data_IF_991685704260
#
_entry.id   IF_991685704260
#
_cell.length_a   1.000
_cell.length_b   1.000
_cell.length_c   1.000
_cell.angle_alpha   90.00
_cell.angle_beta   90.00
_cell.angle_gamma   90.00
#
_symmetry.space_group_name_H-M   'P 1'
#
loop_
_entity.id
_entity.type
_entity.pdbx_description
1 polymer ?
#
# COMPACT_ATOMS: atom_id res chain seq x y z
N UNK A 1 -11.96 34.83 2.32
CA UNK A 1 -10.25 34.92 1.60
C UNK A 1 -10.02 33.78 1.47
N UNK A 2 -9.53 32.97 1.05
CA UNK A 2 -9.17 31.48 0.54
C UNK A 2 -7.70 31.09 0.42
N UNK A 3 -7.21 31.20 1.41
CA UNK A 3 -5.39 30.74 1.89
C UNK A 3 -5.42 29.44 0.97
N UNK A 4 -5.20 29.31 -0.44
CA UNK A 4 -4.80 28.41 -1.06
C UNK A 4 -3.54 27.57 -0.25
N UNK A 5 -3.13 26.88 0.15
CA UNK A 5 -2.06 26.27 0.31
C UNK A 5 -1.64 26.10 -0.77
N UNK A 6 -0.18 26.32 -1.64
CA UNK A 6 0.14 25.94 -3.16
C UNK A 6 1.24 25.17 -1.95
N UNK A 7 1.49 24.09 -1.93
CA UNK A 7 1.92 22.63 -2.68
C UNK A 7 3.24 23.73 -3.08
N UNK A 8 4.15 24.07 -2.15
CA UNK A 8 5.37 24.64 -2.88
C UNK A 8 6.46 23.36 -2.98
N UNK A 9 5.85 22.67 -4.05
CA UNK A 9 6.20 21.88 -5.28
C UNK A 9 7.46 23.23 -6.16
N UNK A 10 8.71 23.67 -5.00
CA UNK A 10 9.04 24.89 -6.32
C UNK A 10 9.21 24.18 -7.00
N UNK A 11 9.20 24.50 -8.51
CA UNK A 11 8.60 24.37 -9.58
C UNK A 11 9.81 23.91 -10.46
N UNK A 12 10.46 22.79 -9.69
CA UNK A 12 11.17 21.40 -10.24
C UNK A 12 10.08 20.96 -10.83
N UNK A 13 10.41 20.83 -11.83
CA UNK A 13 9.51 20.67 -13.57
C UNK A 13 8.70 19.15 -13.00
N UNK A 14 7.43 19.20 -13.58
CA UNK A 14 6.56 18.27 -13.29
C UNK A 14 6.88 17.06 -13.66
N UNK A 15 8.10 17.07 -14.77
CA UNK A 15 8.35 15.81 -15.84
C UNK A 15 9.44 14.78 -14.86
N UNK A 16 10.01 15.54 -13.61
CA UNK A 16 11.12 14.85 -12.59
C UNK A 16 10.19 13.97 -11.59
N UNK A 17 9.03 14.55 -11.42
CA UNK A 17 8.03 13.90 -10.13
C UNK A 17 7.88 12.37 -10.37
N UNK A 18 8.61 11.49 -9.43
CA UNK A 18 8.17 9.77 -9.73
C UNK A 18 6.51 9.80 -8.57
N UNK A 19 5.93 8.80 -9.25
CA UNK A 19 4.91 8.51 -7.98
C UNK A 19 5.17 8.28 -6.81
N UNK A 20 6.36 7.40 -5.94
CA UNK A 20 6.80 7.05 -5.29
C UNK A 20 7.26 7.97 -4.60
N UNK A 21 7.76 9.35 -5.41
CA UNK A 21 8.30 10.56 -4.83
C UNK A 21 7.57 11.33 -3.81
N UNK A 22 6.44 11.34 -5.22
CA UNK A 22 5.23 11.89 -4.36
C UNK A 22 4.65 11.68 -3.19
N UNK A 23 4.43 10.17 -3.05
CA UNK A 23 3.88 8.93 -2.13
C UNK A 23 4.57 9.46 -0.87
N UNK A 24 6.13 9.63 -0.38
CA UNK A 24 6.79 9.62 0.12
C UNK A 24 6.87 10.52 0.63
N UNK A 25 6.98 11.97 -0.26
CA UNK A 25 7.24 13.74 0.35
C UNK A 25 5.84 14.04 0.92
N UNK A 26 4.35 13.28 0.53
CA UNK A 26 3.09 13.93 0.34
C UNK A 26 2.33 12.50 1.20
N UNK A 27 2.06 12.11 2.83
CA UNK A 27 1.73 10.50 2.84
C UNK A 27 0.37 10.67 2.37
N UNK A 28 -0.20 11.97 2.25
CA UNK A 28 -2.02 11.93 1.61
C UNK A 28 -1.91 11.57 0.29
N UNK A 29 -0.66 11.68 -0.15
CA UNK A 29 -1.21 11.12 -1.88
C UNK A 29 -1.55 9.85 -1.84
N UNK A 30 -1.16 8.72 -0.62
CA UNK A 30 -1.57 7.69 -1.08
C UNK A 30 -2.74 7.24 -1.12
N UNK A 31 -3.67 7.83 -0.06
CA UNK A 31 -4.98 7.85 -0.27
C UNK A 31 -5.61 8.54 -1.81
N UNK A 32 -4.84 9.26 -2.43
CA UNK A 32 -5.46 10.10 -3.92
C UNK A 32 -5.34 9.08 -5.29
N UNK A 33 -3.98 8.67 -4.85
CA UNK A 33 -3.33 7.69 -6.07
C UNK A 33 -3.81 6.20 -5.62
N UNK A 34 -4.55 5.78 -4.98
CA UNK A 34 -5.20 4.83 -4.90
C UNK A 34 -6.69 4.63 -5.34
N UNK A 35 -7.23 5.64 -5.46
CA UNK A 35 -8.59 6.37 -5.46
C UNK A 35 -8.84 6.50 -7.22
N UNK A 36 -7.60 6.91 -7.71
CA UNK A 36 -7.05 6.61 -9.16
C UNK A 36 -6.64 5.63 -9.57
N UNK A 37 -6.37 4.42 -9.15
CA UNK A 37 -5.85 3.13 -9.32
C UNK A 37 -4.29 3.28 -9.46
N UNK A 38 -4.12 4.64 -9.67
CA UNK A 38 -2.33 4.75 -9.46
C UNK A 38 -1.46 3.75 -8.63
N UNK A 39 -0.38 2.97 -8.70
CA UNK A 39 0.61 1.98 -8.56
C UNK A 39 1.04 2.76 -7.77
N UNK A 40 1.32 3.03 -6.58
CA UNK A 40 2.35 4.14 -5.93
C UNK A 40 3.37 3.06 -4.73
N UNK A 41 3.35 1.62 -4.93
CA UNK A 41 3.85 0.56 -3.46
C UNK A 41 4.81 0.33 -4.51
N UNK A 42 5.30 -0.58 -5.68
CA UNK A 42 5.90 -0.82 -6.16
C UNK A 42 6.17 -0.09 -7.95
N UNK A 43 7.51 -0.61 -8.09
CA UNK A 43 7.70 0.06 -9.42
C UNK A 43 7.21 1.66 -9.29
N UNK A 44 6.89 2.21 -8.47
CA UNK A 44 7.34 3.38 -7.79
C UNK A 44 8.29 4.60 -8.64
N UNK A 45 9.27 4.12 -9.29
CA UNK A 45 9.97 5.21 -9.94
C UNK A 45 9.60 5.73 -10.83
N UNK A 46 8.15 5.23 -11.50
CA UNK A 46 7.34 5.80 -13.04
C UNK A 46 7.00 7.31 -12.65
N UNK A 47 7.64 8.28 -13.54
CA UNK A 47 6.84 9.64 -13.59
C UNK A 47 5.53 9.32 -13.45
N UNK A 48 5.06 10.60 -12.57
CA UNK A 48 3.93 10.77 -12.41
C UNK A 48 3.46 10.78 -13.25
N UNK A 49 3.90 11.91 -14.12
CA UNK A 49 3.04 12.11 -15.77
C UNK A 49 2.48 11.22 -16.44
N UNK A 50 3.18 10.32 -16.73
CA UNK A 50 3.13 8.55 -17.32
C UNK A 50 1.92 7.99 -16.73
N UNK A 51 1.61 8.38 -15.53
CA UNK A 51 1.06 7.26 -14.59
C UNK A 51 -0.35 7.91 -14.50
N UNK A 52 -0.46 9.28 -14.76
CA UNK A 52 -1.64 10.18 -14.87
C UNK A 52 -2.50 10.09 -16.25
N UNK A 53 -1.58 10.21 -16.91
CA UNK A 53 -2.16 9.77 -18.26
C UNK A 53 -2.79 8.06 -18.85
N UNK A 54 -2.28 7.18 -18.31
CA UNK A 54 -2.70 5.61 -18.27
C UNK A 54 -3.76 5.75 -17.33
N UNK A 55 -4.06 6.61 -16.10
CA UNK A 55 -4.96 6.42 -15.47
C UNK A 55 -6.08 7.20 -16.02
N UNK A 56 -6.02 8.76 -17.18
CA UNK A 56 -6.73 9.22 -17.85
C UNK A 56 -7.00 10.64 -16.60
N UNK A 57 -6.26 10.96 -15.69
CA UNK A 57 -6.06 11.76 -14.76
C UNK A 57 -5.14 12.52 -15.17
N UNK A 58 -5.76 14.10 -14.52
CA UNK A 58 -4.49 15.59 -15.62
C UNK A 58 -3.92 15.93 -14.07
N UNK A 59 -2.40 16.31 -14.50
CA UNK A 59 -1.37 15.98 -12.90
C UNK A 59 -1.63 17.33 -12.39
N UNK A 60 -2.01 18.24 -13.09
CA UNK A 60 -2.61 19.14 -12.24
C UNK A 60 -3.70 19.30 -11.18
N UNK A 61 -4.76 18.41 -11.68
CA UNK A 61 -6.02 18.11 -10.74
C UNK A 61 -5.88 16.87 -9.84
N UNK A 62 -4.73 15.94 -10.05
CA UNK A 62 -4.66 15.02 -8.74
C UNK A 62 -4.05 15.79 -8.14
N UNK A 63 -2.81 16.37 -8.25
CA UNK A 63 -2.34 17.33 -7.14
C UNK A 63 -2.84 18.37 -6.08
N UNK A 64 -3.78 19.21 -6.99
CA UNK A 64 -5.06 19.89 -5.79
C UNK A 64 -5.86 18.80 -5.19
N UNK A 65 -6.21 17.59 -5.32
CA UNK A 65 -6.71 16.95 -4.66
C UNK A 65 -5.84 16.38 -4.05
N UNK A 66 -4.49 15.80 -3.74
CA UNK A 66 -3.44 16.05 -2.77
C UNK A 66 -3.50 16.96 -1.77
N UNK A 67 -3.02 18.24 -2.16
CA UNK A 67 -2.99 19.42 -1.17
C UNK A 67 -4.52 19.58 -0.81
N UNK A 68 -5.82 19.09 -0.56
CA UNK A 68 -7.09 18.66 -0.25
C UNK A 68 -7.11 17.96 0.94
N UNK A 69 -6.33 16.87 0.70
CA UNK A 69 -6.76 15.72 1.65
C UNK A 69 -5.41 15.68 2.33
N UNK A 70 -4.48 16.66 2.71
CA UNK A 70 -3.01 17.41 3.16
C UNK A 70 -3.82 18.36 4.52
N UNK A 71 -5.00 19.50 3.75
CA UNK A 71 -5.36 19.84 4.82
C UNK A 71 -6.59 19.25 6.33
N UNK A 72 -6.90 17.87 5.23
CA UNK A 72 -7.66 17.16 6.46
C UNK A 72 -6.86 16.11 7.40
N UNK A 73 -5.92 15.92 6.99
CA UNK A 73 -4.92 14.56 7.36
C UNK A 73 -3.83 14.46 6.69
N UNK A 74 -2.78 15.12 7.09
CA UNK A 74 -1.39 15.10 6.25
C UNK A 74 -0.76 13.84 6.71
N UNK A 75 -0.54 12.80 7.14
CA UNK A 75 -0.40 11.71 7.83
C UNK A 75 1.20 12.00 8.42
N UNK A 76 1.74 10.93 9.02
CA UNK A 76 3.08 10.96 9.48
C UNK A 76 4.43 10.85 8.40
N UNK A 77 5.11 12.13 8.32
CA UNK A 77 6.18 12.14 7.37
C UNK A 77 7.03 10.99 7.87
N UNK A 78 7.51 10.02 7.35
CA UNK A 78 8.53 9.22 7.44
C UNK A 78 10.14 8.71 7.05
N UNK A 79 9.84 10.30 6.26
CA UNK A 79 11.53 10.28 5.46
C UNK A 79 12.60 10.62 6.37
N UNK A 80 12.16 11.57 7.49
CA UNK A 80 12.96 12.20 8.22
C UNK A 80 13.22 11.17 9.84
N UNK A 81 12.01 10.22 9.58
CA UNK A 81 12.09 9.70 11.40
C UNK A 81 13.43 8.53 11.64
N UNK A 82 13.37 8.42 12.28
CA UNK A 82 14.85 7.12 12.99
C UNK A 82 13.89 5.62 11.79
N UNK A 83 14.47 4.78 11.81
CA UNK A 83 14.07 3.61 10.97
C UNK A 83 13.50 2.50 11.65
N UNK A 84 13.76 2.69 13.31
CA UNK A 84 13.24 1.89 14.47
C UNK A 84 11.94 1.72 14.50
N UNK A 85 11.39 3.40 14.30
CA UNK A 85 10.15 3.94 14.51
C UNK A 85 9.14 3.47 13.69
N UNK A 86 9.93 3.66 12.32
CA UNK A 86 9.21 3.24 11.52
C UNK A 86 8.86 1.20 11.12
N UNK A 87 9.74 0.59 11.55
CA UNK A 87 9.78 -0.93 11.70
C UNK A 87 8.65 -0.96 13.23
N UNK A 88 8.58 0.01 13.85
CA UNK A 88 7.50 -0.32 14.98
C UNK A 88 6.13 0.04 14.02
N UNK A 89 5.84 0.79 13.62
CA UNK A 89 5.04 1.23 13.16
C UNK A 89 4.23 0.62 12.30
N UNK A 90 5.02 -0.32 11.20
CA UNK A 90 4.54 -0.96 10.62
C UNK A 90 4.11 -2.79 11.14
N UNK A 91 5.22 -2.98 12.13
CA UNK A 91 4.49 -4.26 13.04
C UNK A 91 3.16 -3.99 13.42
N UNK A 92 2.78 -2.85 14.35
CA UNK A 92 1.71 -2.50 15.06
C UNK A 92 0.41 -2.17 14.35
N UNK A 93 0.79 -1.45 13.28
CA UNK A 93 -0.63 -0.73 12.63
C UNK A 93 -0.37 -1.17 11.12
N UNK A 94 0.67 -2.36 10.60
CA UNK A 94 0.21 -3.07 9.24
C UNK A 94 0.25 -4.83 10.43
N UNK A 95 1.06 -5.06 10.15
CA UNK A 95 1.37 -6.79 10.73
C UNK A 95 0.16 -6.94 11.28
N UNK A 96 0.02 -6.47 12.61
CA UNK A 96 -1.09 -6.74 13.26
C UNK A 96 -2.28 -6.46 12.98
N UNK A 97 -2.55 -5.69 12.34
CA UNK A 97 -3.83 -5.10 11.49
C UNK A 97 -4.27 -6.21 10.56
N UNK A 98 -3.64 -6.40 9.83
CA UNK A 98 -3.71 -7.24 8.63
C UNK A 98 -3.97 -8.74 8.76
N UNK A 99 -3.54 -8.95 10.01
CA UNK A 99 -3.59 -10.46 10.22
C UNK A 99 -5.04 -10.23 11.09
N UNK A 100 -5.30 -9.51 11.60
CA UNK A 100 -6.61 -9.71 12.00
C UNK A 100 -7.71 -9.42 11.29
N UNK A 101 -7.59 -8.40 10.23
CA UNK A 101 -8.66 -8.26 9.02
C UNK A 101 -8.78 -9.13 8.40
N UNK A 102 -8.02 -9.79 7.83
CA UNK A 102 -8.02 -11.20 7.03
C UNK A 102 -8.40 -12.12 7.64
N UNK A 103 -8.34 -12.60 8.80
CA UNK A 103 -9.45 -13.01 9.40
C UNK A 103 -10.91 -13.07 9.80
N UNK A 104 -11.03 -11.45 10.15
CA UNK A 104 -12.01 -11.27 10.23
C UNK A 104 -12.94 -11.52 8.51
N UNK A 105 -11.97 -11.44 7.63
CA UNK A 105 -12.98 -11.08 6.41
C UNK A 105 -12.90 -12.47 5.60
N UNK A 106 -12.51 -13.48 6.32
CA UNK A 106 -12.62 -14.86 6.20
C UNK A 106 -13.65 -15.35 6.48
N UNK A 107 -13.89 -14.67 7.89
CA UNK A 107 -14.79 -15.39 8.72
C UNK A 107 -16.02 -14.88 8.11
N UNK A 108 -16.44 -13.74 7.16
CA UNK A 108 -17.87 -13.13 6.98
C UNK A 108 -17.90 -14.44 5.70
N UNK A 109 -16.89 -14.86 5.20
CA UNK A 109 -17.00 -15.72 3.87
C UNK A 109 -17.56 -16.81 4.71
N UNK A 110 -16.92 -17.61 5.64
CA UNK A 110 -17.31 -19.23 6.28
C UNK A 110 -18.78 -18.68 6.95
N UNK A 111 -19.12 -17.48 7.53
CA UNK A 111 -20.21 -17.44 7.93
C UNK A 111 -21.78 -17.74 7.26
N UNK A 112 -21.92 -17.43 5.94
CA UNK A 112 -22.69 -17.90 5.01
C UNK A 112 -23.02 -19.28 4.48
N UNK A 113 -24.00 -19.30 3.87
CA UNK A 113 -24.60 -20.37 3.53
C UNK A 113 -23.69 -20.84 2.47
N UNK A 114 -23.01 -22.16 2.37
CA UNK A 114 -22.11 -22.22 0.60
C UNK A 114 -22.08 -21.55 -0.32
N UNK A 115 -21.10 -20.95 -0.97
CA UNK A 115 -21.43 -20.29 -2.42
C UNK A 115 -21.43 -20.87 -3.08
N UNK A 116 -23.26 -20.64 -3.90
CA UNK A 116 -23.46 -20.95 -4.86
C UNK A 116 -22.99 -20.05 -6.19
N UNK A 117 -22.05 -18.93 -6.02
CA UNK A 117 -21.67 -18.50 -6.68
C UNK A 117 -20.12 -18.27 -7.02
N UNK A 118 -19.97 -18.52 -8.07
CA UNK A 118 -18.19 -18.84 -8.00
C UNK A 118 -17.32 -17.74 -8.09
N UNK A 119 -18.02 -16.24 -8.49
CA UNK A 119 -16.72 -15.65 -7.85
C UNK A 119 -16.74 -15.48 -6.35
N UNK A 120 -18.05 -15.50 -5.42
CA UNK A 120 -17.46 -15.30 -4.17
C UNK A 120 -17.06 -16.39 -3.80
N UNK A 121 -16.64 -17.80 -4.53
CA UNK A 121 -15.89 -18.51 -4.00
C UNK A 121 -14.35 -18.78 -4.51
N UNK A 122 -14.37 -18.42 -5.67
CA UNK A 122 -12.66 -17.54 -5.90
C UNK A 122 -12.35 -16.61 -5.39
N UNK A 123 -12.88 -15.24 -4.97
CA UNK A 123 -12.68 -14.22 -4.20
C UNK A 123 -12.22 -14.54 -2.34
N UNK A 124 -13.07 -15.75 -1.94
CA UNK A 124 -12.52 -16.39 -0.74
C UNK A 124 -11.13 -17.33 -0.89
N UNK A 125 -10.87 -18.12 -2.24
CA UNK A 125 -10.00 -18.27 -2.42
C UNK A 125 -8.57 -17.30 -2.03
N UNK A 126 -9.11 -16.43 -3.34
CA UNK A 126 -7.85 -15.36 -3.21
C UNK A 126 -7.33 -15.00 -2.23
N UNK A 127 -8.27 -14.46 -1.16
CA UNK A 127 -8.50 -13.85 0.05
C UNK A 127 -7.45 -15.19 1.39
N UNK A 128 -7.21 -16.37 1.26
CA UNK A 128 -6.74 -17.65 1.61
C UNK A 128 -5.59 -17.34 1.51
N UNK A 129 -5.16 -17.55 -0.05
CA UNK A 129 -3.71 -17.42 -0.83
C UNK A 129 -3.37 -15.83 -0.19
N UNK A 130 -3.52 -14.47 0.10
CA UNK A 130 -3.18 -13.54 0.17
C UNK A 130 -3.00 -13.65 1.69
N UNK A 131 -3.75 -14.16 2.86
CA UNK A 131 -3.09 -14.57 4.29
C UNK A 131 -2.41 -15.46 3.98
N UNK A 132 -1.83 -16.52 3.41
CA UNK A 132 -0.86 -17.22 3.49
C UNK A 132 0.53 -16.63 3.34
N UNK A 133 0.59 -15.95 2.37
CA UNK A 133 1.43 -15.34 1.58
C UNK A 133 2.09 -14.23 2.45
N UNK A 134 1.15 -13.84 3.01
CA UNK A 134 1.45 -12.56 3.86
C UNK A 134 2.38 -12.82 5.38
N UNK A 135 1.53 -14.19 5.65
CA UNK A 135 1.95 -14.68 7.15
C UNK A 135 3.09 -14.72 7.18
N UNK A 136 3.91 -15.34 5.73
CA UNK A 136 5.26 -16.18 5.58
C UNK A 136 5.94 -14.66 5.23
N UNK A 137 5.50 -14.09 4.61
CA UNK A 137 6.08 -12.86 4.47
C UNK A 137 6.78 -12.20 5.83
N UNK A 138 5.70 -11.41 6.19
CA UNK A 138 5.53 -11.16 7.60
C UNK A 138 6.92 -11.63 8.56
N UNK A 139 6.47 -13.10 8.95
CA UNK A 139 7.35 -13.92 9.16
C UNK A 139 9.03 -13.77 9.08
N UNK A 140 9.54 -13.46 8.30
CA UNK A 140 10.66 -13.54 7.00
C UNK A 140 11.01 -11.68 8.14
N UNK A 141 10.43 -11.15 7.61
CA UNK A 141 10.65 -9.57 8.28
C UNK A 141 10.97 -9.02 9.48
N UNK A 142 9.81 -9.95 10.31
CA UNK A 142 9.82 -10.17 11.80
C UNK A 142 11.12 -10.82 12.65
N UNK A 143 11.33 -11.85 11.82
CA UNK A 143 12.62 -12.89 12.72
C UNK A 143 14.06 -12.41 11.79
N UNK A 144 13.83 -11.83 10.59
CA UNK A 144 15.34 -11.30 10.44
C UNK A 144 15.83 -10.13 9.37
N UNK A 145 14.52 -9.36 9.02
CA UNK A 145 14.93 -8.49 8.03
C UNK A 145 14.86 -6.81 9.41
N UNK A 146 14.02 -6.87 9.94
CA UNK A 146 13.27 -5.73 10.62
C UNK A 146 14.39 -6.48 12.16
N UNK A 147 15.16 -7.21 13.18
CA UNK A 147 16.08 -6.69 13.94
C UNK A 147 17.68 -6.28 12.97
N UNK A 148 17.62 -6.78 11.92
CA UNK A 148 18.82 -6.26 11.05
C UNK A 148 18.96 -4.67 10.93
N UNK A 149 17.70 -4.13 10.43
CA UNK A 149 17.72 -2.98 10.23
C UNK A 149 17.45 -2.03 11.69
N UNK A 150 16.65 -2.46 12.82
CA UNK A 150 16.96 -2.29 14.26
C UNK A 150 18.04 -2.19 14.39
N UNK A 151 19.30 -2.57 14.54
CA UNK A 151 20.62 -2.67 14.73
C UNK A 151 21.70 -1.97 13.76
N UNK A 152 21.24 -1.16 13.14
CA UNK A 152 21.79 -0.16 11.96
C UNK A 152 22.86 -1.01 11.21
N UNK A 153 22.02 -2.05 10.81
CA UNK A 153 22.69 -3.53 9.99
C UNK A 153 21.80 -3.28 8.71
N UNK A 154 21.13 -2.63 8.29
CA UNK A 154 20.33 -2.50 7.04
C UNK A 154 21.30 -2.50 5.71
N UNK A 155 22.18 -1.70 5.71
CA UNK A 155 23.38 -1.70 4.65
C UNK A 155 24.09 -3.64 4.04
N UNK A 156 23.55 -4.20 5.09
CA UNK A 156 24.24 -5.83 4.91
C UNK A 156 22.61 -6.29 4.85
N UNK A 157 21.34 -6.06 4.92
CA UNK A 157 20.06 -6.73 4.13
C UNK A 157 19.83 -6.87 2.50
N UNK A 158 20.92 -6.40 2.05
CA UNK A 158 20.40 -6.28 0.54
C UNK A 158 19.82 -7.39 -0.22
N UNK A 159 20.44 -8.44 0.42
CA UNK A 159 19.67 -9.52 0.08
C UNK A 159 18.45 -10.29 0.17
N UNK A 160 17.83 -10.24 1.53
CA UNK A 160 16.89 -10.19 2.19
C UNK A 160 16.14 -8.98 1.55
N UNK A 161 16.17 -8.16 1.53
CA UNK A 161 15.43 -6.83 1.16
C UNK A 161 14.92 -7.08 -0.73
N UNK A 162 15.71 -7.46 -1.03
CA UNK A 162 15.44 -8.31 -3.25
C UNK A 162 14.54 -9.15 -2.35
N UNK A 163 14.53 -10.33 -1.57
CA UNK A 163 13.50 -11.30 -1.85
C UNK A 163 12.12 -10.68 -1.03
N UNK A 164 12.09 -9.46 -0.32
CA UNK A 164 10.97 -9.08 0.31
C UNK A 164 10.58 -8.36 -1.17
N UNK A 165 11.10 -7.06 -2.06
CA UNK A 165 10.58 -7.12 -2.84
C UNK A 165 10.20 -7.79 -4.02
N UNK A 166 10.65 -8.64 -4.49
CA UNK A 166 9.80 -10.05 -5.56
C UNK A 166 8.87 -10.36 -4.56
N UNK A 167 8.18 -10.58 -3.33
CA UNK A 167 7.00 -10.48 -2.66
C UNK A 167 6.14 -9.74 -2.69
N UNK A 168 6.38 -8.81 -2.64
CA UNK A 168 5.60 -7.55 -2.88
C UNK A 168 4.97 -7.61 -4.23
N UNK A 169 5.48 -7.56 -5.12
CA UNK A 169 5.56 -8.20 -6.35
C UNK A 169 4.62 -9.42 -6.81
N UNK A 170 4.57 -10.54 -5.73
CA UNK A 170 3.61 -11.41 -5.74
C UNK A 170 2.00 -11.16 -5.40
N UNK A 171 2.39 -10.24 -4.10
CA UNK A 171 0.97 -9.62 -3.14
C UNK A 171 0.49 -9.01 -4.24
N UNK A 172 1.19 -8.22 -5.00
CA UNK A 172 0.48 -7.21 -5.61
C UNK A 172 -0.46 -7.95 -7.34
N UNK A 173 -0.11 -8.66 -7.63
CA UNK A 173 -0.49 -9.72 -8.24
C UNK A 173 -2.07 -10.42 -7.57
N UNK A 174 -2.00 -10.91 -6.44
CA UNK A 174 -3.01 -11.30 -5.69
C UNK A 174 -3.93 -9.95 -5.67
N UNK A 175 -3.47 -9.21 -4.77
CA UNK A 175 -4.46 -7.92 -4.89
C UNK A 175 -4.96 -7.18 -5.79
N UNK A 176 -4.67 -7.54 -7.17
CA UNK A 176 -5.58 -7.25 -8.54
C UNK A 176 -6.13 -8.12 -8.58
N UNK A 177 -6.09 -9.33 -8.92
CA UNK A 177 -6.96 -10.40 -8.60
C UNK A 177 -7.84 -10.28 -7.80
N UNK A 178 -8.27 -9.79 -6.69
CA UNK A 178 -8.65 -9.38 -5.43
C UNK A 178 -9.74 -8.25 -5.73
N UNK A 179 -8.89 -7.41 -6.40
CA UNK A 179 -9.85 -5.93 -6.78
C UNK A 179 -11.04 -6.82 -7.95
N UNK A 180 -10.54 -7.66 -8.95
CA UNK A 180 -11.52 -7.58 -10.00
C UNK A 180 -12.52 -8.52 -9.84
N UNK A 181 -11.81 -9.28 -8.97
CA UNK A 181 -12.89 -10.38 -8.37
C UNK A 181 -13.35 -9.91 -6.97
N UNK A 182 -13.50 -8.88 -6.51
CA UNK A 182 -14.36 -8.16 -5.42
C UNK A 182 -15.37 -6.77 -6.45
N UNK A 183 -15.04 -6.70 -7.49
CA UNK A 183 -16.06 -5.30 -8.54
C UNK A 183 -16.74 -6.90 -8.82
N UNK A 184 -16.65 -7.88 -9.44
CA UNK A 184 -17.57 -8.27 -9.81
C UNK A 184 -18.38 -8.91 -8.87
N UNK A 185 -18.13 -9.57 -7.85
CA UNK A 185 -18.92 -9.84 -6.61
C UNK A 185 -19.62 -8.57 -6.31
N UNK A 186 -19.38 -7.16 -6.09
CA UNK A 186 -20.26 -5.73 -5.69
C UNK A 186 -21.28 -6.06 -6.70
N UNK A 187 -20.98 -6.27 -8.01
CA UNK A 187 -22.24 -6.05 -8.93
C UNK A 187 -23.33 -7.28 -8.59
N UNK A 188 -23.03 -8.29 -8.10
CA UNK A 188 -24.35 -9.56 -7.77
C UNK A 188 -24.94 -9.11 -7.08
N UNK A 189 -26.40 -9.44 -7.45
CA UNK A 189 -27.30 -9.40 -6.31
C UNK A 189 -27.00 -10.03 -4.92
N UNK A 190 -27.36 -9.73 -3.92
CA UNK A 190 -27.23 -9.67 -2.54
C UNK A 190 -25.84 -9.72 -2.01
N UNK A 191 -24.71 -8.73 -3.18
CA UNK A 191 -23.25 -8.78 -2.33
C UNK A 191 -23.18 -8.16 -1.28
N UNK A 192 -22.38 -8.70 -0.28
CA UNK A 192 -22.54 -8.15 1.24
C UNK A 192 -21.26 -6.72 0.60
N UNK A 193 -22.20 -5.68 1.54
CA UNK A 193 -21.31 -4.21 1.68
C UNK A 193 -20.42 -4.58 2.30
N UNK A 194 -20.34 -4.60 3.51
CA UNK A 194 -19.36 -4.97 5.03
C UNK A 194 -18.15 -5.94 3.92
N UNK A 195 -18.96 -6.81 3.32
CA UNK A 195 -17.51 -7.59 2.64
C UNK A 195 -16.83 -7.05 1.66
N UNK A 196 -17.12 -6.14 0.38
CA UNK A 196 -16.46 -5.14 -0.07
C UNK A 196 -15.95 -3.77 0.06
N UNK A 197 -16.91 -3.66 1.23
CA UNK A 197 -15.83 -2.29 1.48
C UNK A 197 -14.91 -3.03 2.31
N UNK A 198 -14.46 -3.79 3.38
CA UNK A 198 -13.79 -4.50 4.06
C UNK A 198 -12.59 -4.79 3.39
N UNK A 199 -12.97 -5.16 1.98
CA UNK A 199 -11.66 -5.69 0.77
C UNK A 199 -11.37 -4.93 0.35
N UNK A 200 -11.54 -3.47 0.07
CA UNK A 200 -11.56 -2.07 -0.74
C UNK A 200 -10.10 -1.53 0.30
N UNK A 201 -10.82 -1.84 1.69
CA UNK A 201 -9.90 -1.06 3.07
C UNK A 201 -8.44 -1.99 3.25
N UNK A 202 -8.97 -3.33 2.77
CA UNK A 202 -7.28 -3.98 3.01
C UNK A 202 -6.73 -3.95 1.74
N UNK A 203 -7.14 -3.94 0.66
CA UNK A 203 -6.18 -3.61 -0.72
C UNK A 203 -5.78 -2.42 -0.14
N UNK A 204 -6.20 -1.00 -0.30
CA UNK A 204 -5.70 -0.28 0.07
C UNK A 204 -5.00 -0.20 1.14
N UNK A 205 -4.70 -0.67 2.33
CA UNK A 205 -4.13 -1.07 3.66
C UNK A 205 -2.32 -1.70 3.11
N UNK A 206 -2.97 -2.85 2.86
CA UNK A 206 -1.60 -3.68 2.29
C UNK A 206 -0.33 -2.65 1.48
N UNK A 207 -1.38 -1.88 0.35
CA UNK A 207 -0.25 -1.23 -0.69
C UNK A 207 0.31 0.27 0.49
N UNK A 208 -0.43 0.33 1.46
CA UNK A 208 0.36 1.16 2.03
C UNK A 208 1.74 1.06 2.73
N UNK A 209 1.46 -0.14 3.67
CA UNK A 209 2.30 -0.98 3.89
C UNK A 209 3.67 -1.31 2.84
N UNK A 210 3.57 -2.10 1.92
CA UNK A 210 4.41 -2.35 0.95
C UNK A 210 5.18 -0.65 0.18
N UNK A 211 4.06 0.52 0.53
CA UNK A 211 4.88 1.50 0.25
C UNK A 211 5.85 1.66 1.24
N UNK A 212 5.68 1.93 2.53
CA UNK A 212 6.14 2.43 3.78
C UNK A 212 7.40 1.41 3.27
N UNK A 213 7.82 0.40 3.13
CA UNK A 213 8.56 -0.61 3.06
C UNK A 213 9.70 -0.27 1.97
N UNK A 214 9.09 -0.52 0.47
CA UNK A 214 9.97 -0.61 -0.54
C UNK A 214 10.88 0.81 -0.77
N UNK A 215 9.67 2.28 -0.65
CA UNK A 215 9.85 3.84 -1.33
C UNK A 215 10.89 4.27 0.17
N UNK A 216 10.53 3.53 1.04
CA UNK A 216 10.99 4.46 2.35
C UNK A 216 12.12 3.62 3.53
N UNK A 217 10.92 2.71 4.03
CA UNK A 217 12.47 1.56 5.33
C UNK A 217 13.37 1.05 4.40
N UNK A 218 13.12 0.59 3.41
CA UNK A 218 14.16 -0.43 2.13
C UNK A 218 15.44 0.26 2.13
N UNK A 219 14.87 1.51 0.87
CA UNK A 219 15.51 2.44 0.41
C UNK A 219 16.76 3.34 1.87
N UNK A 220 15.94 3.64 2.60
CA UNK A 220 16.77 4.33 3.52
C UNK A 220 17.90 3.39 4.63
N UNK A 221 17.62 1.97 5.04
CA UNK A 221 18.40 0.94 5.32
C UNK A 221 19.61 0.66 4.61
N UNK A 222 19.36 0.58 2.99
CA UNK A 222 20.32 0.02 2.19
C UNK A 222 21.41 1.63 1.94
N UNK A 223 21.14 2.98 2.16
CA UNK A 223 21.84 3.99 2.10
C UNK A 223 23.13 4.11 3.44
N UNK A 224 22.12 3.06 4.62
CA UNK A 224 22.83 3.27 6.10
C UNK A 224 22.41 4.47 7.25
N UNK A 225 21.21 4.74 6.83
CA UNK A 225 20.31 5.51 7.83
C UNK A 225 20.09 4.48 9.31
N UNK A 226 19.52 5.09 10.57
CA UNK A 226 19.59 5.19 11.14
C UNK A 226 17.94 5.50 11.58
#
# INVERSE_FOLDING_TARGET
MACGLRLDLGMARSEEITVAGLATAHPAAVRVLYRHGIEFCVGGSRPLRDACREAAVEVEALLAEVGREEVGDAGVDWAERPLGELVDHILIDFHAVERRELDRLLGLFDAGAPPRDAVRAALAETCRRLRAELAEHMAKEETVLFPWIHSGRGVLARAPIQVMMMEHDATLRLLNEMRGLRQAYAAAPGASAALVAGLADLDRHVREHMHLENNILFTRALRGDE
#
